data_IF_896090349027
#
_entry.id   IF_896090349027
#
_cell.length_a   1.000
_cell.length_b   1.000
_cell.length_c   1.000
_cell.angle_alpha   90.00
_cell.angle_beta   90.00
_cell.angle_gamma   90.00
#
_symmetry.space_group_name_H-M   'P 1'
#
loop_
_entity.id
_entity.type
_entity.pdbx_description
1 polymer ?
#
# COMPACT_ATOMS: atom_id res chain seq x y z
N UNK A 1 8.80 20.82 8.37
CA UNK A 1 9.73 19.57 7.61
C UNK A 1 9.04 18.97 6.94
N UNK A 2 9.86 19.00 5.51
CA UNK A 2 9.16 18.33 4.32
C UNK A 2 9.31 17.32 3.88
N UNK A 3 8.18 16.87 3.05
CA UNK A 3 7.51 15.33 2.46
C UNK A 3 8.90 15.34 1.39
N UNK A 4 9.69 14.12 1.88
CA UNK A 4 11.27 13.98 0.75
C UNK A 4 10.80 12.50 0.37
N UNK A 5 10.36 12.29 -0.24
CA UNK A 5 10.44 10.65 -0.83
C UNK A 5 9.04 10.76 -2.52
N UNK A 6 9.96 10.69 -3.28
CA UNK A 6 9.74 10.32 -4.56
C UNK A 6 10.80 11.33 -5.91
N UNK A 7 11.81 11.07 -5.07
CA UNK A 7 13.15 11.34 -6.55
C UNK A 7 12.50 10.32 -7.40
N UNK A 8 11.98 9.98 -8.10
CA UNK A 8 12.13 8.78 -8.81
C UNK A 8 12.94 8.31 -9.84
N UNK A 9 14.33 9.09 -9.97
CA UNK A 9 15.01 9.14 -11.22
C UNK A 9 16.14 8.10 -10.60
N UNK A 10 16.45 7.84 -9.45
CA UNK A 10 17.75 6.78 -8.85
C UNK A 10 16.64 5.39 -8.58
N UNK A 11 15.63 5.48 -8.92
CA UNK A 11 14.78 4.86 -7.78
C UNK A 11 13.97 3.92 -8.65
N UNK A 12 13.54 3.14 -9.59
CA UNK A 12 13.24 2.28 -10.48
C UNK A 12 13.34 0.83 -9.73
N UNK A 13 14.69 0.51 -9.19
CA UNK A 13 15.28 -0.92 -8.60
C UNK A 13 14.78 -0.67 -6.92
N UNK A 14 14.65 -0.03 -6.64
CA UNK A 14 13.91 0.15 -4.58
C UNK A 14 12.49 0.12 -5.25
N UNK A 15 11.82 0.90 -6.09
CA UNK A 15 10.45 0.78 -6.80
C UNK A 15 10.58 -1.01 -6.83
N UNK A 16 10.55 -1.75 -7.85
CA UNK A 16 11.04 -2.99 -8.24
C UNK A 16 10.85 -3.72 -7.03
N UNK A 17 12.19 -3.45 -6.28
CA UNK A 17 12.02 -4.41 -5.08
C UNK A 17 10.78 -4.68 -3.92
N UNK A 18 10.40 -3.19 -3.81
CA UNK A 18 9.54 -3.20 -2.94
C UNK A 18 8.15 -3.52 -3.43
N UNK A 19 7.92 -3.36 -4.98
CA UNK A 19 6.30 -3.86 -5.37
C UNK A 19 7.06 -5.75 -5.11
N UNK A 20 8.17 -6.27 -5.68
CA UNK A 20 8.17 -7.48 -5.11
C UNK A 20 8.26 -8.58 -3.41
N UNK A 21 8.63 -7.01 -3.04
CA UNK A 21 8.81 -7.48 -1.32
C UNK A 21 7.27 -7.51 -0.83
N UNK A 22 6.53 -6.66 -1.20
CA UNK A 22 5.04 -6.39 -1.10
C UNK A 22 4.38 -7.09 -1.21
N UNK A 23 4.49 -8.26 -2.93
CA UNK A 23 3.90 -9.51 -2.99
C UNK A 23 4.09 -10.66 -2.29
N UNK A 24 5.26 -10.55 -1.98
CA UNK A 24 5.80 -11.71 -1.05
C UNK A 24 5.45 -11.83 0.44
N UNK A 25 5.78 -10.67 1.30
CA UNK A 25 5.23 -10.42 2.49
C UNK A 25 3.83 -10.58 2.74
N UNK A 26 2.96 -9.44 2.44
CA UNK A 26 1.86 -9.38 2.26
C UNK A 26 1.13 -10.38 1.86
N UNK A 27 0.13 -10.77 2.46
CA UNK A 27 -0.84 -12.45 1.60
C UNK A 27 -1.91 -11.16 1.04
N UNK A 28 -2.61 -11.43 -0.24
CA UNK A 28 -3.67 -10.83 -0.80
C UNK A 28 -4.74 -11.36 0.49
N UNK A 29 -5.45 -12.03 0.57
CA UNK A 29 -6.61 -12.50 1.77
C UNK A 29 -6.36 -12.12 2.98
N UNK A 30 -5.38 -11.84 3.47
CA UNK A 30 -4.78 -10.94 4.97
C UNK A 30 -5.60 -9.48 5.09
N UNK A 31 -5.09 -8.72 3.47
CA UNK A 31 -4.97 -7.96 2.94
C UNK A 31 -6.38 -7.17 2.88
N UNK A 32 -7.18 -8.36 2.01
CA UNK A 32 -8.50 -8.72 1.65
C UNK A 32 -9.15 -8.39 3.27
N UNK A 33 -9.01 -9.31 3.80
CA UNK A 33 -10.10 -9.19 5.29
C UNK A 33 -9.50 -7.66 6.33
N UNK A 34 -8.49 -7.66 6.29
CA UNK A 34 -8.81 -5.72 7.06
C UNK A 34 -8.94 -4.95 6.10
N UNK A 35 -9.40 -5.03 4.54
CA UNK A 35 -10.26 -4.01 3.80
C UNK A 35 -11.17 -3.93 4.00
N UNK A 36 -11.78 -5.55 3.97
CA UNK A 36 -13.40 -5.73 4.24
C UNK A 36 -14.03 -5.63 6.04
N UNK A 37 -13.15 -5.53 7.05
CA UNK A 37 -13.41 -5.07 8.45
C UNK A 37 -12.77 -4.22 8.51
N UNK A 38 -13.06 -2.78 7.32
CA UNK A 38 -13.43 -1.48 7.09
C UNK A 38 -11.51 -0.77 7.68
N UNK A 39 -10.60 -1.53 7.62
CA UNK A 39 -9.19 -0.86 8.26
C UNK A 39 -8.67 0.17 7.37
N UNK A 40 -8.21 1.09 7.40
CA UNK A 40 -7.20 2.09 6.79
C UNK A 40 -5.83 1.62 6.25
N UNK A 41 -4.76 1.91 5.51
CA UNK A 41 -3.95 1.66 5.11
C UNK A 41 -2.54 1.89 6.19
N UNK A 42 -3.16 2.89 7.16
CA UNK A 42 -2.14 3.06 8.33
C UNK A 42 -2.76 1.59 9.13
N UNK A 43 -3.54 1.39 9.55
CA UNK A 43 -3.82 0.36 10.80
C UNK A 43 -3.58 -1.14 10.13
N UNK A 44 -3.72 -1.32 8.72
CA UNK A 44 -3.02 -2.48 7.99
C UNK A 44 -1.86 -2.52 8.27
N UNK A 45 -1.08 -1.58 8.09
CA UNK A 45 0.31 -1.68 8.19
C UNK A 45 1.16 -1.74 9.51
N UNK A 46 0.54 -1.31 10.97
CA UNK A 46 0.58 -1.63 11.69
C UNK A 46 0.08 -3.16 12.16
N UNK A 47 -1.21 -3.87 11.70
CA UNK A 47 -1.77 -4.87 12.18
C UNK A 47 -1.08 -6.63 11.22
N UNK A 48 0.00 -5.96 10.41
CA UNK A 48 0.86 -6.74 9.62
C UNK A 48 2.35 -6.37 9.86
N UNK A 49 2.32 -5.63 11.11
CA UNK A 49 4.15 -5.12 11.78
C UNK A 49 4.94 -4.69 10.06
N UNK A 50 4.12 -3.98 9.04
CA UNK A 50 4.62 -3.54 7.50
C UNK A 50 4.62 -2.35 7.67
N UNK A 51 5.13 -2.03 6.30
CA UNK A 51 5.68 -0.14 6.05
C UNK A 51 4.51 0.03 5.58
N UNK A 52 4.05 1.39 5.15
CA UNK A 52 2.62 1.73 5.35
C UNK A 52 2.66 1.80 3.52
N UNK A 53 3.66 2.03 2.98
CA UNK A 53 4.54 2.10 1.74
C UNK A 53 4.05 1.09 1.26
N UNK A 54 4.66 -0.21 1.66
CA UNK A 54 4.49 -1.92 1.12
C UNK A 54 3.19 -1.86 1.17
N UNK A 55 2.27 -1.35 2.08
CA UNK A 55 0.46 -2.23 2.19
C UNK A 55 -0.07 -1.22 0.96
N UNK A 56 0.39 0.26 0.43
CA UNK A 56 0.06 1.21 -0.14
C UNK A 56 0.09 0.63 -1.54
N UNK A 57 1.26 0.26 -2.10
CA UNK A 57 2.18 -0.42 -3.45
C UNK A 57 0.94 -2.01 -3.72
N UNK A 58 0.73 -2.76 -2.65
CA UNK A 58 -0.05 -3.94 -2.49
C UNK A 58 -1.31 -3.66 -2.74
N UNK A 59 -1.60 -2.81 -1.89
CA UNK A 59 -3.16 -2.38 -2.69
C UNK A 59 -3.65 -1.36 -4.11
N UNK A 60 -2.48 -1.04 -4.41
CA UNK A 60 -2.88 -0.84 -5.63
C UNK A 60 -2.37 -1.93 -6.78
N UNK A 61 -1.55 -3.12 -6.53
CA UNK A 61 -1.24 -3.60 -7.13
C UNK A 61 -2.91 -5.02 -7.59
N UNK A 62 -3.17 -5.03 -6.23
CA UNK A 62 -4.92 -5.61 -6.10
C UNK A 62 -5.77 -4.88 -7.16
N UNK A 63 -5.85 -3.77 -6.76
CA UNK A 63 -6.77 -3.05 -7.66
C UNK A 63 -6.53 -3.40 -9.38
N UNK A 64 -5.16 -2.99 -9.76
CA UNK A 64 -4.87 -3.19 -10.62
C UNK A 64 -5.18 -4.63 -10.96
N UNK A 65 -5.07 -5.45 -10.40
CA UNK A 65 -5.58 -7.00 -10.63
C UNK A 65 -7.13 -7.40 -10.61
N UNK A 66 -7.64 -6.44 -10.43
CA UNK A 66 -9.32 -6.01 -10.57
C UNK A 66 -10.10 -6.60 -9.50
N UNK A 67 -9.32 -6.74 -8.39
CA UNK A 67 -10.30 -6.40 -7.26
C UNK A 67 -10.88 -4.87 -6.39
N UNK A 68 -12.10 -4.99 -6.60
CA UNK A 68 -12.79 -3.79 -6.08
C UNK A 68 -13.08 -3.73 -4.63
N UNK A 69 -12.56 -2.81 -3.99
CA UNK A 69 -12.40 -2.42 -2.76
C UNK A 69 -13.72 -1.64 -2.49
N UNK A 70 -14.61 -1.45 -1.58
CA UNK A 70 -15.33 -0.14 -1.24
C UNK A 70 -14.73 0.71 -0.90
N UNK A 71 -15.04 1.69 -1.25
CA UNK A 71 -14.64 3.02 -1.92
C UNK A 71 -14.09 3.81 -0.16
N UNK A 72 -12.99 2.79 0.61
CA UNK A 72 -12.48 3.97 1.59
C UNK A 72 -12.70 5.41 1.64
N UNK A 73 -13.04 6.01 2.08
CA UNK A 73 -13.01 7.28 1.80
C UNK A 73 -11.69 7.80 2.41
N UNK A 74 -10.76 7.71 1.17
CA UNK A 74 -9.22 8.39 1.60
C UNK A 74 -9.51 10.09 1.18
N UNK A 75 -9.23 10.75 2.28
CA UNK A 75 -8.80 12.26 2.84
C UNK A 75 -7.42 12.24 2.81
N UNK A 76 -7.30 12.51 0.70
CA UNK A 76 -6.51 12.56 -0.13
C UNK A 76 -5.92 14.08 0.75
N UNK A 77 -5.14 13.91 1.53
CA UNK A 77 -3.88 15.00 1.75
C UNK A 77 -2.28 14.90 1.51
N UNK A 78 -2.81 13.33 1.04
CA UNK A 78 -1.38 12.69 0.46
C UNK A 78 -0.95 13.17 -0.78
N UNK A 79 -1.54 13.84 -1.95
CA UNK A 79 -1.18 14.71 -3.45
C UNK A 79 -0.94 16.35 -2.86
N UNK A 80 -0.50 16.85 -1.67
CA UNK A 80 0.05 18.00 -1.20
C UNK A 80 1.11 18.27 -1.17
#
# INVERSE_FOLDING_TARGET
KEFNIFDMRQSRMEYEANIFASQISLPDDEILEYIENGYDIQQIARAMHSDINLVALKTDTLIAQGYRFRHQEYRNQFLK
#
